data_IF_545631419826
#
_entry.id   IF_545631419826
#
_cell.length_a   1.000
_cell.length_b   1.000
_cell.length_c   1.000
_cell.angle_alpha   90.00
_cell.angle_beta   90.00
_cell.angle_gamma   90.00
#
_symmetry.space_group_name_H-M   'P 1'
#
loop_
_entity.id
_entity.type
_entity.pdbx_description
1 polymer ?
#
# COMPACT_ATOMS: atom_id res chain seq x y z
N UNK A 1 -5.89 -9.46 -19.35
CA UNK A 1 -4.85 -7.72 -18.87
C UNK A 1 -3.97 -8.01 -17.95
N UNK A 2 -4.18 -9.08 -16.93
CA UNK A 2 -3.42 -9.23 -15.67
C UNK A 2 -2.47 -10.05 -16.31
N UNK A 3 -2.16 -11.13 -17.53
CA UNK A 3 -1.71 -11.98 -17.89
C UNK A 3 -0.37 -11.41 -18.68
N UNK A 4 -0.52 -9.80 -19.36
CA UNK A 4 0.22 -9.00 -20.39
C UNK A 4 1.12 -8.61 -19.09
N UNK A 5 1.00 -7.71 -17.84
CA UNK A 5 1.88 -7.33 -17.29
C UNK A 5 2.83 -8.13 -16.56
N UNK A 6 3.94 -7.22 -16.40
CA UNK A 6 5.21 -7.79 -16.15
C UNK A 6 5.55 -7.32 -14.14
N UNK A 7 4.80 -6.80 -14.30
CA UNK A 7 4.19 -6.61 -12.55
C UNK A 7 3.13 -6.54 -12.29
N UNK A 8 2.60 -7.47 -11.65
CA UNK A 8 0.90 -7.53 -11.37
C UNK A 8 0.88 -6.46 -9.85
N UNK A 9 -0.02 -5.53 -9.43
CA UNK A 9 -0.19 -4.55 -8.27
C UNK A 9 -1.51 -4.67 -7.98
N UNK A 10 -1.17 -4.97 -6.32
CA UNK A 10 -2.45 -4.92 -5.61
C UNK A 10 -2.36 -3.15 -4.87
N UNK A 11 -2.77 -3.05 -3.54
CA UNK A 11 -2.84 -2.03 -2.64
C UNK A 11 -3.26 -2.59 -1.28
N UNK A 12 -2.80 -1.79 -0.41
CA UNK A 12 -3.45 -1.89 1.33
C UNK A 12 -2.85 -0.61 1.84
N UNK A 13 -4.03 -0.35 2.82
CA UNK A 13 -4.67 0.89 3.50
C UNK A 13 -3.96 0.53 4.89
N UNK A 14 -3.27 1.54 5.53
CA UNK A 14 -3.18 1.92 6.85
C UNK A 14 -4.55 2.55 7.80
N UNK A 15 -5.06 2.33 8.55
CA UNK A 15 -5.66 2.72 9.23
C UNK A 15 -7.08 2.43 8.60
N UNK A 16 -7.75 1.13 9.02
CA UNK A 16 -8.98 0.84 8.36
C UNK A 16 -10.38 1.70 9.43
N UNK A 17 -11.01 2.68 8.59
CA UNK A 17 -12.43 3.35 9.50
C UNK A 17 -13.05 2.25 8.97
N UNK A 18 -14.34 2.71 10.22
CA UNK A 18 -15.56 1.39 10.25
C UNK A 18 -16.35 1.90 9.31
N UNK A 19 -16.08 3.54 8.83
CA UNK A 19 -16.94 4.35 7.42
C UNK A 19 -17.43 3.74 6.58
N UNK A 20 -16.32 3.04 5.68
CA UNK A 20 -16.60 2.17 4.47
C UNK A 20 -15.53 1.10 4.71
N UNK A 21 -16.15 0.17 4.24
CA UNK A 21 -15.41 -1.25 3.73
C UNK A 21 -14.07 -1.29 3.18
N UNK A 22 -12.96 -0.56 3.74
CA UNK A 22 -12.16 -0.15 3.35
C UNK A 22 -11.03 -2.24 3.81
N UNK A 23 -11.34 -2.92 4.64
CA UNK A 23 -11.12 -3.77 5.04
C UNK A 23 -10.73 -4.45 3.49
N UNK A 24 -12.03 -4.69 2.73
CA UNK A 24 -11.43 -5.43 1.57
C UNK A 24 -10.62 -4.72 0.44
N UNK A 25 -10.28 -3.62 0.40
CA UNK A 25 -8.83 -3.40 -0.37
C UNK A 25 -7.22 -3.65 0.12
N UNK A 26 -6.95 -4.17 1.18
CA UNK A 26 -6.04 -5.11 1.70
C UNK A 26 -6.57 -6.35 1.41
N UNK A 27 -7.50 -6.90 0.44
CA UNK A 27 -7.50 -8.14 -0.09
C UNK A 27 -6.87 -8.57 -1.30
N UNK A 28 -6.69 -7.28 -2.01
CA UNK A 28 -5.91 -7.17 -3.38
C UNK A 28 -4.80 -7.95 -3.35
N UNK A 29 -3.48 -7.70 -2.48
CA UNK A 29 -2.42 -8.20 -2.14
C UNK A 29 -2.24 -9.76 -2.47
N UNK A 30 -3.69 -10.51 -2.00
CA UNK A 30 -3.61 -11.80 -1.91
C UNK A 30 -4.21 -12.40 -3.69
N UNK A 31 -4.60 -11.42 -4.04
CA UNK A 31 -5.31 -11.94 -5.70
C UNK A 31 -4.68 -11.70 -6.55
N UNK A 32 -2.96 -10.56 -6.75
CA UNK A 32 -2.12 -10.46 -7.32
C UNK A 32 -1.30 -11.30 -7.28
N UNK A 33 -0.97 -11.90 -6.08
CA UNK A 33 0.10 -13.06 -5.59
C UNK A 33 -0.40 -14.44 -6.22
N UNK A 34 -1.76 -14.64 -6.07
CA UNK A 34 -2.06 -15.88 -6.84
C UNK A 34 -2.03 -15.62 -8.37
N UNK A 35 -1.93 -14.46 -8.68
CA UNK A 35 -1.88 -14.02 -10.35
C UNK A 35 -0.74 -14.40 -10.89
N UNK A 36 0.38 -13.70 -10.31
CA UNK A 36 1.17 -13.78 -10.51
C UNK A 36 2.25 -15.45 -10.31
N UNK A 37 1.89 -15.48 -9.09
CA UNK A 37 2.09 -17.12 -8.99
C UNK A 37 1.84 -18.57 -9.85
N UNK A 38 0.49 -17.98 -10.21
CA UNK A 38 -0.39 -18.93 -11.24
C UNK A 38 0.71 -18.80 -12.54
N UNK A 39 1.02 -17.66 -12.82
CA UNK A 39 1.67 -17.21 -14.04
C UNK A 39 3.10 -16.90 -14.48
N UNK A 40 3.91 -17.50 -12.91
CA UNK A 40 5.43 -17.94 -12.98
C UNK A 40 6.35 -16.80 -12.93
N UNK A 41 5.32 -15.33 -12.40
CA UNK A 41 6.15 -13.84 -11.94
C UNK A 41 6.40 -13.90 -10.57
N UNK A 42 7.42 -13.26 -10.50
CA UNK A 42 8.41 -13.52 -9.53
C UNK A 42 8.18 -12.15 -8.49
N UNK A 43 7.23 -11.02 -8.95
CA UNK A 43 7.15 -9.73 -8.67
C UNK A 43 5.47 -9.32 -8.09
N UNK A 44 5.64 -9.32 -6.75
CA UNK A 44 4.13 -8.92 -6.70
C UNK A 44 4.65 -7.56 -6.19
N UNK A 45 4.06 -6.49 -6.97
CA UNK A 45 3.81 -5.15 -5.92
C UNK A 45 2.46 -4.77 -5.32
N UNK A 46 2.41 -3.61 -4.70
CA UNK A 46 1.66 -3.25 -3.99
C UNK A 46 1.70 -1.58 -3.70
N UNK A 47 0.51 -0.46 -3.87
CA UNK A 47 0.60 0.53 -3.34
C UNK A 47 0.38 0.27 -2.02
N UNK A 48 1.18 1.09 -1.22
CA UNK A 48 1.70 0.69 -0.01
C UNK A 48 1.46 1.68 1.06
N UNK A 49 0.42 1.26 2.45
CA UNK A 49 0.33 2.06 3.63
C UNK A 49 -0.68 3.59 2.84
N UNK A 50 -1.75 3.39 1.97
CA UNK A 50 -2.06 4.30 1.90
C UNK A 50 -3.20 4.76 3.18
N UNK A 51 -3.82 5.79 3.49
CA UNK A 51 -4.29 6.10 4.10
C UNK A 51 -5.66 7.44 3.99
N UNK A 52 -6.91 7.17 5.28
CA UNK A 52 -7.63 8.20 4.95
C UNK A 52 -7.27 9.17 6.14
N UNK A 53 -7.88 10.58 5.88
CA UNK A 53 -7.27 11.71 6.56
C UNK A 53 -7.38 11.45 8.32
N UNK A 54 -8.58 10.50 8.76
CA UNK A 54 -8.93 10.44 9.71
C UNK A 54 -7.86 9.23 10.51
N UNK A 55 -7.60 8.29 9.98
CA UNK A 55 -6.26 7.11 9.69
C UNK A 55 -5.05 8.03 9.76
N UNK A 56 -4.69 8.98 9.44
CA UNK A 56 -3.32 9.20 9.18
C UNK A 56 -3.40 11.10 8.87
N UNK A 57 -3.44 11.28 10.32
CA UNK A 57 -2.80 12.54 10.68
C UNK A 57 -1.41 13.32 11.19
N UNK A 58 -0.94 12.46 10.27
CA UNK A 58 0.61 12.55 10.87
C UNK A 58 1.22 11.86 12.59
N UNK A 59 0.23 10.92 12.39
CA UNK A 59 0.64 10.50 13.66
C UNK A 59 1.00 8.71 13.09
N UNK A 60 1.21 8.17 11.88
CA UNK A 60 1.92 7.34 11.40
C UNK A 60 3.62 7.42 11.48
N UNK A 61 4.15 6.15 11.88
CA UNK A 61 5.58 6.16 11.91
C UNK A 61 6.36 4.83 11.83
N UNK A 62 7.33 4.63 11.29
CA UNK A 62 7.56 3.23 10.96
C UNK A 62 7.36 1.69 11.57
N UNK A 63 7.30 1.83 12.90
CA UNK A 63 7.42 1.04 14.11
C UNK A 63 5.63 0.66 14.09
N UNK A 64 4.62 1.85 13.96
CA UNK A 64 3.14 1.54 13.95
C UNK A 64 2.76 0.95 12.89
N UNK A 65 3.74 0.91 11.65
CA UNK A 65 3.29 0.72 10.31
C UNK A 65 4.07 -0.94 9.63
N UNK A 66 4.85 -1.52 10.91
CA UNK A 66 5.58 -2.73 11.16
C UNK A 66 4.66 -3.94 10.92
N UNK A 67 3.87 -4.20 11.46
CA UNK A 67 2.90 -5.17 11.91
C UNK A 67 2.17 -5.30 10.40
N UNK A 68 1.48 -4.37 9.80
CA UNK A 68 0.48 -4.16 8.59
C UNK A 68 1.55 -4.85 7.37
N UNK A 69 2.88 -3.94 7.08
CA UNK A 69 3.41 -4.28 6.68
C UNK A 69 3.90 -5.72 6.42
N UNK A 70 4.48 -6.40 7.50
CA UNK A 70 4.98 -7.99 7.48
C UNK A 70 3.63 -8.63 7.17
N UNK A 71 2.63 -8.33 7.71
CA UNK A 71 1.53 -8.95 7.32
C UNK A 71 0.98 -9.36 5.91
N UNK A 72 1.18 -7.99 4.99
CA UNK A 72 1.46 -8.20 3.72
C UNK A 72 2.38 -9.02 2.84
N UNK A 73 3.36 -9.12 3.53
CA UNK A 73 4.73 -10.00 3.02
C UNK A 73 4.34 -11.61 3.16
N UNK A 74 3.36 -11.89 4.59
CA UNK A 74 2.74 -13.02 4.49
C UNK A 74 1.59 -13.10 3.25
N UNK A 75 0.62 -12.60 3.09
CA UNK A 75 0.28 -12.54 1.84
C UNK A 75 0.41 -12.59 -0.15
N UNK A 76 1.80 -12.76 0.00
CA UNK A 76 2.20 -13.05 -0.59
C UNK A 76 3.26 -11.47 -1.62
N UNK A 77 3.16 -10.48 -0.91
CA UNK A 77 3.67 -9.04 -0.96
C UNK A 77 5.38 -9.70 -1.19
N UNK A 78 5.90 -8.89 -2.50
CA UNK A 78 7.62 -8.85 -2.69
C UNK A 78 7.97 -7.55 -2.56
N UNK A 79 7.30 -6.23 -3.16
CA UNK A 79 7.99 -5.12 -3.36
C UNK A 79 6.58 -3.63 -3.01
N UNK A 80 7.17 -3.53 -1.96
CA UNK A 80 6.43 -2.59 -1.29
C UNK A 80 6.51 -1.48 -2.55
N UNK A 81 5.50 -0.01 -2.99
CA UNK A 81 5.67 1.03 -3.50
C UNK A 81 4.86 2.11 -2.37
N UNK A 82 5.61 2.82 -1.68
CA UNK A 82 4.62 4.06 -0.56
C UNK A 82 3.84 4.65 -1.74
N UNK A 83 2.72 4.90 -0.48
CA UNK A 83 1.79 6.08 -1.05
C UNK A 83 1.77 6.80 0.00
N UNK A 84 2.50 7.70 0.16
CA UNK A 84 3.14 8.63 -0.86
C UNK A 84 4.19 9.15 -0.71
N UNK A 85 5.10 10.15 -1.50
CA UNK A 85 6.12 10.61 -1.52
C UNK A 85 5.31 12.10 -2.01
N UNK A 86 4.99 12.90 -1.36
CA UNK A 86 4.44 14.49 -1.98
C UNK A 86 5.29 15.46 -2.68
N UNK A 87 5.65 16.07 -3.59
CA UNK A 87 6.29 17.21 -3.89
C UNK A 87 6.06 18.82 -3.38
N UNK A 88 7.09 18.95 -2.98
CA UNK A 88 7.09 20.34 -1.76
C UNK A 88 7.61 21.15 -2.74
N UNK A 89 7.28 21.84 -3.30
CA UNK A 89 7.81 23.04 -4.00
C UNK A 89 8.27 24.40 -3.22
N UNK A 90 8.02 24.38 -1.72
CA UNK A 90 8.27 25.67 -0.89
C UNK A 90 8.78 24.62 0.29
N UNK A 91 10.26 25.37 -0.25
CA UNK A 91 12.00 25.04 0.28
C UNK A 91 11.73 25.62 2.17
N UNK A 92 10.65 26.26 2.98
CA UNK A 92 10.41 26.43 3.86
C UNK A 92 8.95 25.79 4.87
N UNK A 93 8.31 25.50 3.73
CA UNK A 93 6.81 24.58 4.47
C UNK A 93 7.21 23.08 5.19
N UNK A 94 6.79 22.98 6.40
CA UNK A 94 6.63 21.73 7.45
C UNK A 94 5.37 21.79 7.76
N UNK A 95 4.58 20.61 7.82
CA UNK A 95 5.15 19.76 6.61
C UNK A 95 5.04 19.94 5.55
N UNK A 96 4.41 20.46 5.43
CA UNK A 96 3.81 21.66 3.87
C UNK A 96 2.61 20.75 2.87
N UNK A 97 3.03 20.35 1.63
CA UNK A 97 2.13 19.92 0.42
C UNK A 97 1.20 17.92 0.96
N UNK A 98 0.31 17.66 1.02
CA UNK A 98 -0.06 16.66 0.82
C UNK A 98 -1.47 16.41 -0.39
N UNK A 99 -1.59 14.88 -0.13
CA UNK A 99 -2.78 14.61 -1.17
C UNK A 99 -3.93 14.14 0.06
#
# INVERSE_FOLDING_TARGET
VAQQLDINMGEFWCGQTVLWANYKYNRTVKQVASIAHTLGGKVVGAEAFTSEPDADKWLQYPYALKSLGDYMFTRGLSRIYFNRFAHQPHPTAAPGMTM
#
